data_IF_377615041717
#
_entry.id   IF_377615041717
#
_cell.length_a   1.000
_cell.length_b   1.000
_cell.length_c   1.000
_cell.angle_alpha   90.00
_cell.angle_beta   90.00
_cell.angle_gamma   90.00
#
_symmetry.space_group_name_H-M   'P 1'
#
loop_
_entity.id
_entity.type
_entity.pdbx_description
1 polymer ?
#
# COMPACT_ATOMS: atom_id res chain seq x y z
N UNK A 1 0.11 11.00 -9.53
CA UNK A 1 -0.77 11.15 -8.98
C UNK A 1 -1.62 12.46 -10.30
N UNK A 2 -1.00 13.26 -10.68
CA UNK A 2 -1.29 14.52 -11.38
C UNK A 2 -0.96 13.60 -12.59
N UNK A 3 -0.61 13.33 -13.07
CA UNK A 3 -0.87 12.60 -14.85
C UNK A 3 -1.88 11.49 -14.89
N UNK A 4 -2.38 10.98 -14.13
CA UNK A 4 -3.77 10.25 -14.02
C UNK A 4 -5.42 11.23 -13.88
N UNK A 5 -4.67 11.66 -12.76
CA UNK A 5 -5.88 12.86 -12.75
C UNK A 5 -6.17 13.54 -14.54
N UNK A 6 -5.36 14.21 -14.91
CA UNK A 6 -5.76 15.10 -16.12
C UNK A 6 -5.96 14.00 -17.17
N UNK A 7 -5.70 12.74 -16.86
CA UNK A 7 -6.27 11.38 -17.90
C UNK A 7 -7.62 10.85 -17.62
N UNK A 8 -7.68 11.09 -16.48
CA UNK A 8 -9.21 10.79 -15.70
C UNK A 8 -10.31 10.79 -16.75
N UNK A 9 -10.59 11.46 -17.49
CA UNK A 9 -11.63 11.38 -18.47
C UNK A 9 -11.28 10.75 -19.84
N UNK A 10 -10.22 10.10 -19.94
CA UNK A 10 -9.80 9.40 -21.08
C UNK A 10 -10.38 7.51 -20.92
N UNK A 11 -10.20 7.51 -19.09
CA UNK A 11 -10.23 6.15 -18.91
C UNK A 11 -11.70 5.53 -18.85
N UNK A 12 -11.92 4.40 -19.86
CA UNK A 12 -12.98 4.35 -20.83
C UNK A 12 -13.94 3.00 -19.95
N UNK A 13 -13.14 2.42 -18.40
CA UNK A 13 -13.57 1.27 -18.18
C UNK A 13 -13.20 0.04 -18.13
N UNK A 14 -12.45 -0.14 -19.57
CA UNK A 14 -12.23 -1.64 -20.14
C UNK A 14 -11.18 -2.36 -19.65
N UNK A 15 -10.54 -1.98 -17.91
CA UNK A 15 -9.80 -2.20 -16.75
C UNK A 15 -10.43 -2.33 -15.64
N UNK A 16 -10.14 -2.33 -14.73
CA UNK A 16 -9.82 -2.06 -13.22
C UNK A 16 -9.22 -0.93 -13.24
N UNK A 17 -9.71 0.15 -12.02
CA UNK A 17 -9.02 1.18 -12.02
C UNK A 17 -7.33 1.36 -11.86
N UNK A 18 -7.28 0.54 -10.54
CA UNK A 18 -6.17 0.13 -10.34
C UNK A 18 -5.03 -0.24 -11.34
N UNK A 19 -5.72 -1.22 -11.97
CA UNK A 19 -4.80 -1.48 -13.41
C UNK A 19 -4.30 -0.21 -14.39
N UNK A 20 -5.48 0.52 -14.58
CA UNK A 20 -4.77 1.57 -15.17
C UNK A 20 -4.22 2.41 -14.67
N UNK A 21 -4.29 3.26 -13.23
CA UNK A 21 -3.26 3.80 -12.54
C UNK A 21 -2.22 3.18 -12.65
N UNK A 22 -1.74 2.08 -12.06
CA UNK A 22 -0.67 1.40 -12.20
C UNK A 22 0.14 1.82 -13.56
N UNK A 23 -0.86 1.30 -14.36
CA UNK A 23 -0.26 1.19 -15.89
C UNK A 23 0.72 3.00 -15.82
N UNK A 24 0.05 3.83 -15.53
CA UNK A 24 0.18 5.54 -15.22
C UNK A 24 1.80 5.36 -14.39
N UNK A 25 1.97 5.18 -13.67
CA UNK A 25 2.77 5.44 -12.20
C UNK A 25 3.70 4.97 -13.11
N UNK A 26 3.70 3.41 -13.58
CA UNK A 26 5.25 3.28 -14.19
C UNK A 26 5.55 3.32 -15.75
N UNK A 27 4.75 3.99 -16.33
CA UNK A 27 5.51 5.15 -17.59
C UNK A 27 5.83 6.38 -17.26
N UNK A 28 5.75 6.78 -16.05
CA UNK A 28 6.00 8.04 -15.77
C UNK A 28 7.39 7.72 -15.12
N UNK A 29 7.44 6.46 -13.76
CA UNK A 29 8.77 6.11 -13.66
C UNK A 29 9.67 5.88 -14.64
N UNK A 30 9.23 4.92 -15.52
CA UNK A 30 10.09 4.44 -16.68
C UNK A 30 10.73 6.03 -17.31
N UNK A 31 9.94 7.00 -17.41
CA UNK A 31 10.36 8.14 -17.96
C UNK A 31 10.81 9.18 -17.39
N UNK A 32 11.04 9.14 -16.04
CA UNK A 32 11.47 9.72 -14.87
C UNK A 32 12.99 9.11 -14.92
N UNK A 33 13.25 7.73 -15.02
CA UNK A 33 14.89 7.04 -15.02
C UNK A 33 15.10 7.62 -16.52
N UNK A 34 14.76 7.32 -17.32
CA UNK A 34 14.71 7.37 -18.57
C UNK A 34 15.62 9.21 -19.00
N UNK A 35 14.76 9.98 -18.66
CA UNK A 35 15.38 11.68 -18.17
C UNK A 35 16.28 12.02 -17.75
N UNK A 36 16.60 11.02 -16.30
CA UNK A 36 17.64 11.17 -15.36
C UNK A 36 19.28 10.50 -15.87
N UNK A 37 18.94 9.84 -16.80
CA UNK A 37 20.11 9.10 -17.06
C UNK A 37 20.81 9.59 -18.75
N UNK A 38 19.29 10.98 -18.94
CA UNK A 38 20.15 11.90 -20.50
C UNK A 38 20.60 13.13 -19.62
N UNK A 39 20.87 13.66 -18.43
CA UNK A 39 21.41 14.51 -17.99
C UNK A 39 23.00 14.62 -18.06
N UNK A 40 23.44 15.65 -18.60
CA UNK A 40 24.92 15.67 -18.85
C UNK A 40 25.50 15.60 -17.40
N UNK A 41 26.57 14.96 -17.29
CA UNK A 41 27.64 14.26 -16.03
C UNK A 41 28.32 16.00 -15.83
N UNK A 42 27.15 16.70 -14.99
CA UNK A 42 27.99 17.59 -13.92
C UNK A 42 27.50 17.98 -12.55
N UNK A 43 28.62 16.56 -12.40
CA UNK A 43 28.66 16.79 -10.99
C UNK A 43 29.57 14.59 -10.69
N UNK A 44 30.99 14.93 -10.86
CA UNK A 44 31.68 13.46 -10.40
C UNK A 44 30.84 12.45 -9.48
N UNK A 45 30.17 11.45 -9.89
CA UNK A 45 30.50 10.09 -9.42
C UNK A 45 31.12 9.04 -10.13
N UNK A 46 32.47 8.85 -9.70
CA UNK A 46 32.78 7.49 -10.56
C UNK A 46 31.94 5.86 -10.66
N UNK A 47 32.44 5.84 -11.96
CA UNK A 47 31.73 4.50 -12.61
C UNK A 47 32.06 3.43 -11.92
N UNK A 48 31.40 3.67 -10.49
CA UNK A 48 31.58 2.12 -9.88
C UNK A 48 30.43 1.29 -9.45
N UNK A 49 29.56 2.10 -9.59
CA UNK A 49 28.03 1.41 -8.78
C UNK A 49 27.12 0.81 -9.95
N UNK A 50 27.45 0.25 -10.75
CA UNK A 50 26.54 0.13 -12.10
C UNK A 50 26.50 -1.38 -12.27
N UNK A 51 26.32 -2.39 -11.18
CA UNK A 51 26.07 -3.32 -10.99
C UNK A 51 24.94 -4.00 -10.36
N UNK A 52 24.70 -3.42 -9.03
CA UNK A 52 23.48 -3.59 -7.90
C UNK A 52 21.86 -3.41 -8.84
N UNK A 53 21.56 -3.49 -9.31
CA UNK A 53 20.24 -3.05 -9.99
C UNK A 53 19.30 -4.29 -10.44
N UNK A 54 19.57 -5.21 -8.87
CA UNK A 54 18.65 -6.32 -8.89
C UNK A 54 17.41 -5.65 -7.95
N UNK A 55 16.35 -5.11 -8.64
CA UNK A 55 15.26 -5.28 -7.43
C UNK A 55 14.77 -4.93 -6.14
N UNK A 56 15.30 -5.33 -5.39
CA UNK A 56 15.37 -4.91 -3.75
C UNK A 56 16.08 -3.64 -3.31
N UNK A 57 17.22 -3.58 -3.90
CA UNK A 57 17.86 -2.84 -3.32
C UNK A 57 17.60 -1.25 -3.69
N UNK A 58 16.95 -0.94 -4.85
CA UNK A 58 16.79 0.06 -5.16
C UNK A 58 15.88 0.88 -4.71
N UNK A 59 14.77 0.23 -3.44
CA UNK A 59 14.33 0.86 -2.61
C UNK A 59 14.77 1.04 -1.38
N UNK A 60 15.35 0.59 -0.64
CA UNK A 60 16.66 0.69 0.34
C UNK A 60 17.11 2.06 0.17
N UNK A 61 18.05 1.63 -1.01
CA UNK A 61 18.77 2.94 -1.31
C UNK A 61 18.11 4.69 -1.43
N UNK A 62 16.83 4.50 -0.92
CA UNK A 62 15.96 6.04 -1.29
C UNK A 62 15.78 6.07 0.06
N UNK A 63 14.99 4.91 1.36
CA UNK A 63 14.97 4.61 2.67
C UNK A 63 15.84 4.83 3.60
N UNK A 64 16.35 5.72 4.47
CA UNK A 64 16.68 6.85 5.64
C UNK A 64 16.20 5.75 6.67
N UNK A 65 17.46 5.01 7.14
CA UNK A 65 17.34 4.01 8.32
C UNK A 65 15.88 4.35 9.19
N UNK A 66 15.84 5.54 9.54
CA UNK A 66 15.01 5.75 10.56
C UNK A 66 13.26 5.64 10.17
N UNK A 67 13.05 5.90 8.59
CA UNK A 67 12.09 5.36 7.61
C UNK A 67 11.74 3.73 7.59
N UNK A 68 12.70 2.77 7.47
CA UNK A 68 12.61 1.70 7.55
C UNK A 68 12.58 1.02 9.29
N UNK A 69 12.72 1.44 10.11
CA UNK A 69 12.69 1.25 11.35
C UNK A 69 11.37 1.69 11.81
N UNK A 70 10.63 2.76 11.57
CA UNK A 70 9.22 3.30 11.35
C UNK A 70 8.40 2.52 10.67
N UNK A 71 8.63 2.05 9.58
CA UNK A 71 7.99 0.92 9.01
C UNK A 71 8.14 -0.27 9.56
N UNK A 72 8.81 -0.79 9.79
CA UNK A 72 8.58 -2.32 10.63
C UNK A 72 7.98 -1.94 12.29
N UNK A 73 8.27 -0.96 13.02
CA UNK A 73 7.27 -0.41 14.09
C UNK A 73 5.63 -0.39 13.81
N UNK A 74 5.30 -0.12 12.69
CA UNK A 74 3.69 0.38 11.93
C UNK A 74 3.81 -0.89 11.53
N UNK A 75 4.30 -2.12 10.79
CA UNK A 75 3.57 -3.58 10.64
C UNK A 75 3.66 -4.34 11.75
N UNK A 76 4.49 -4.36 12.54
CA UNK A 76 4.03 -5.11 14.26
C UNK A 76 3.07 -4.64 14.99
N UNK A 77 3.04 -3.17 15.07
CA UNK A 77 1.48 -2.59 15.43
C UNK A 77 0.46 -3.32 14.72
N UNK A 78 0.79 -3.21 13.58
CA UNK A 78 -0.70 -3.86 13.05
C UNK A 78 -1.03 -5.09 13.01
N UNK A 79 0.05 -6.14 13.31
CA UNK A 79 -0.12 -7.54 12.83
C UNK A 79 -0.48 -7.88 15.09
N UNK A 80 0.11 -6.75 15.66
CA UNK A 80 0.03 -6.72 16.84
C UNK A 80 -1.55 -7.10 17.28
N UNK A 81 -2.06 -5.72 16.96
CA UNK A 81 -3.86 -5.28 17.20
C UNK A 81 -4.31 -6.08 16.59
N UNK A 82 -4.58 -6.94 15.33
CA UNK A 82 -5.03 -7.93 14.63
C UNK A 82 -5.06 -8.90 15.38
N UNK A 83 -4.10 -9.46 16.00
CA UNK A 83 -4.01 -10.63 17.26
C UNK A 83 -4.72 -9.91 18.59
N UNK A 84 -4.78 -9.13 18.55
CA UNK A 84 -5.89 -9.14 20.32
C UNK A 84 -7.29 -8.48 20.03
N UNK A 85 -7.87 -8.49 18.49
CA UNK A 85 -9.18 -8.32 18.41
C UNK A 85 -9.79 -9.42 18.57
N UNK A 86 -11.36 -9.19 19.41
CA UNK A 86 -12.26 -10.19 19.37
C UNK A 86 -12.18 -11.03 17.81
N UNK A 87 -12.29 -12.42 18.34
CA UNK A 87 -11.83 -13.70 17.25
C UNK A 87 -13.39 -12.71 15.87
N UNK A 88 -14.92 -12.65 15.91
CA UNK A 88 -15.71 -12.15 15.26
C UNK A 88 -15.16 -11.11 14.00
N UNK A 89 -14.37 -9.82 14.97
CA UNK A 89 -13.86 -8.92 14.28
C UNK A 89 -12.24 -9.09 13.24
N UNK A 90 -11.82 -10.31 13.85
CA UNK A 90 -10.83 -10.73 13.30
C UNK A 90 -11.09 -11.36 11.81
N UNK A 91 -11.68 -12.47 12.26
CA UNK A 91 -12.58 -13.18 10.91
C UNK A 91 -12.73 -12.62 10.03
N UNK A 92 -14.33 -11.27 10.36
CA UNK A 92 -14.63 -10.24 9.13
C UNK A 92 -13.62 -9.80 8.41
N UNK A 93 -12.38 -9.19 9.32
CA UNK A 93 -11.34 -8.39 8.84
C UNK A 93 -10.46 -9.42 7.64
N UNK A 94 -10.45 -10.57 7.98
CA UNK A 94 -9.35 -11.81 7.23
C UNK A 94 -9.81 -11.63 6.46
N UNK A 95 -11.18 -12.35 6.25
CA UNK A 95 -12.00 -12.91 4.72
C UNK A 95 -12.28 -11.64 3.97
N UNK A 96 -11.91 -10.44 4.29
CA UNK A 96 -12.22 -9.18 3.26
C UNK A 96 -10.96 -8.42 3.32
N UNK A 97 -9.79 -8.61 3.85
CA UNK A 97 -8.83 -8.26 3.17
C UNK A 97 -7.67 -9.25 2.64
N UNK A 98 -7.78 -9.95 2.93
CA UNK A 98 -6.76 -11.03 2.90
C UNK A 98 -7.09 -12.31 1.94
N UNK A 99 -8.69 -12.59 1.92
CA UNK A 99 -9.47 -13.54 0.86
C UNK A 99 -10.50 -12.89 0.18
N UNK A 100 -10.46 -11.83 0.00
CA UNK A 100 -10.98 -10.50 -0.81
C UNK A 100 -12.32 -10.78 -1.48
N UNK A 101 -13.13 -11.32 0.13
CA UNK A 101 -14.64 -11.92 -0.09
C UNK A 101 -15.52 -10.51 0.11
N UNK A 102 -16.55 -10.83 -0.83
CA UNK A 102 -17.63 -9.81 -0.79
C UNK A 102 -18.31 -9.80 0.70
N UNK A 103 -19.08 -8.63 1.17
CA UNK A 103 -19.52 -8.32 2.49
C UNK A 103 -20.99 -9.65 2.79
N UNK A 104 -21.27 -9.99 1.45
CA UNK A 104 -22.43 -10.82 0.95
C UNK A 104 -22.13 -12.08 1.54
N UNK A 105 -20.48 -12.69 0.96
CA UNK A 105 -20.08 -14.18 1.24
C UNK A 105 -19.67 -14.15 2.33
N UNK A 106 -18.91 -12.99 3.21
CA UNK A 106 -18.85 -12.99 4.82
C UNK A 106 -19.75 -13.35 5.15
N UNK A 107 -21.11 -12.76 5.56
CA UNK A 107 -22.56 -12.84 5.52
C UNK A 107 -22.71 -14.23 6.03
N UNK A 108 -22.67 -14.68 4.69
CA UNK A 108 -23.11 -16.62 4.88
C UNK A 108 -21.94 -17.54 5.15
N UNK A 109 -20.83 -17.19 4.93
CA UNK A 109 -19.74 -17.86 5.98
C UNK A 109 -19.70 -17.80 7.51
N UNK A 110 -19.69 -16.76 7.70
CA UNK A 110 -20.26 -16.15 9.33
C UNK A 110 -21.71 -16.21 9.97
N UNK A 111 -22.60 -16.60 9.01
CA UNK A 111 -24.19 -16.69 9.39
C UNK A 111 -24.20 -15.81 9.89
N UNK A 112 -24.47 -14.76 9.64
CA UNK A 112 -24.87 -13.46 10.46
C UNK A 112 -25.36 -12.61 9.11
N UNK A 113 -26.12 -11.36 9.97
CA UNK A 113 -26.68 -10.39 9.07
C UNK A 113 -25.41 -9.43 7.78
N UNK A 114 -25.52 -9.07 6.85
CA UNK A 114 -24.37 -7.92 6.43
C UNK A 114 -24.04 -6.76 7.17
N UNK A 115 -25.06 -5.98 7.75
CA UNK A 115 -24.96 -5.33 8.56
C UNK A 115 -24.03 -5.18 9.53
N UNK A 116 -23.84 -6.67 9.97
CA UNK A 116 -23.37 -7.30 10.86
C UNK A 116 -21.54 -7.28 10.85
N UNK A 117 -21.61 -7.61 9.38
CA UNK A 117 -20.12 -8.21 8.60
C UNK A 117 -19.48 -6.51 8.61
N UNK A 118 -20.97 -5.64 8.24
CA UNK A 118 -20.08 -4.09 7.73
C UNK A 118 -19.25 -3.04 9.39
N UNK A 119 -20.46 -3.46 10.23
CA UNK A 119 -20.29 -2.95 11.70
C UNK A 119 -18.91 -3.85 12.21
N UNK A 120 -18.47 -4.88 11.96
CA UNK A 120 -17.13 -5.56 12.41
C UNK A 120 -16.21 -5.27 11.55
N UNK A 121 -16.42 -5.01 10.59
CA UNK A 121 -14.98 -4.33 9.97
C UNK A 121 -14.45 -2.93 9.96
N UNK A 122 -15.65 -2.54 10.18
CA UNK A 122 -15.48 -0.95 10.86
C UNK A 122 -14.65 -0.61 12.13
N UNK A 123 -15.38 -1.76 13.21
CA UNK A 123 -14.72 -1.45 14.16
C UNK A 123 -13.53 -2.35 14.05
N UNK A 124 -13.21 -2.83 13.34
CA UNK A 124 -11.59 -3.53 13.33
C UNK A 124 -10.55 -2.59 12.67
N UNK A 125 -10.87 -2.20 11.81
CA UNK A 125 -10.43 -1.02 11.19
C UNK A 125 -10.07 0.27 11.81
N UNK A 126 -11.27 0.88 12.83
CA UNK A 126 -10.97 1.77 13.46
C UNK A 126 -10.18 1.03 15.21
N UNK A 127 -10.07 0.09 16.04
CA UNK A 127 -8.66 -0.48 16.52
C UNK A 127 -7.43 -0.14 15.84
N UNK A 128 -7.34 -0.86 14.96
CA UNK A 128 -6.11 -0.47 13.83
C UNK A 128 -5.73 0.72 13.79
N UNK A 129 -6.08 1.97 13.47
CA UNK A 129 -6.01 3.07 13.31
C UNK A 129 -5.72 3.91 14.38
N UNK A 130 -6.72 3.61 15.35
CA UNK A 130 -5.93 4.27 16.76
C UNK A 130 -5.11 3.77 17.60
N UNK A 131 -4.62 2.43 17.09
CA UNK A 131 -3.12 1.86 17.46
C UNK A 131 -2.10 2.41 16.40
N UNK A 132 -2.39 2.94 15.07
CA UNK A 132 -1.27 3.82 14.40
C UNK A 132 -1.22 4.77 15.07
N UNK A 133 -2.27 5.38 14.83
CA UNK A 133 -2.46 7.16 15.31
C UNK A 133 -1.17 7.60 16.22
N UNK A 134 -0.30 7.02 16.98
CA UNK A 134 0.57 8.19 18.06
C UNK A 134 2.11 7.95 16.61
N UNK A 135 2.12 6.33 15.93
CA UNK A 135 3.04 6.61 15.33
C UNK A 135 3.08 7.40 13.89
N UNK A 136 1.94 7.23 13.77
CA UNK A 136 1.89 8.67 12.51
C UNK A 136 1.57 10.01 12.85
N UNK A 137 1.93 10.35 13.95
CA UNK A 137 1.65 11.82 14.17
C UNK A 137 3.28 12.41 14.77
N UNK A 138 4.11 11.39 15.29
CA UNK A 138 5.58 12.02 14.90
C UNK A 138 6.37 12.49 13.85
N UNK A 139 5.64 12.35 13.02
CA UNK A 139 6.39 12.64 11.55
C UNK A 139 5.93 14.12 11.29
#
# INVERSE_FOLDING_TARGET
FIKAYRALGNFRGDSAFYTWLYRIAINTAKNHLVARGRRPPDSDVSAGDAEFYEGDHALKDIESPERSLLRDEIEATVHRTIQQLPEDLRTALTLREFDGLSYEDIASVMQCPVGTVRSRIFRAREAIDKALQPLLQET
#
